data_IF_980439928852
#
_entry.id   IF_980439928852
#
_cell.length_a   1.000
_cell.length_b   1.000
_cell.length_c   1.000
_cell.angle_alpha   90.00
_cell.angle_beta   90.00
_cell.angle_gamma   90.00
#
_symmetry.space_group_name_H-M   'P 1'
#
loop_
_entity.id
_entity.type
_entity.pdbx_description
1 polymer ?
#
# COMPACT_ATOMS: atom_id res chain seq x y z
N UNK A 1 41.20 -5.02 -31.74
CA UNK A 1 39.90 -5.78 -30.80
C UNK A 1 39.10 -5.31 -31.95
N UNK A 2 38.20 -6.86 -32.26
CA UNK A 2 36.86 -6.82 -33.22
C UNK A 2 35.90 -6.79 -32.12
N UNK A 3 34.74 -5.90 -32.72
CA UNK A 3 33.50 -6.52 -31.88
C UNK A 3 32.40 -6.42 -32.72
N UNK A 4 31.50 -7.63 -32.68
CA UNK A 4 30.59 -7.95 -33.44
C UNK A 4 29.12 -8.65 -32.61
N UNK A 5 28.14 -7.88 -32.99
CA UNK A 5 26.80 -8.57 -32.55
C UNK A 5 26.50 -9.38 -32.82
N UNK A 6 25.56 -10.42 -32.38
CA UNK A 6 24.95 -11.35 -32.71
C UNK A 6 23.93 -11.37 -33.56
N UNK A 7 23.56 -11.91 -34.89
CA UNK A 7 22.64 -11.25 -36.06
C UNK A 7 21.18 -12.44 -34.88
N UNK A 8 20.06 -11.41 -35.41
CA UNK A 8 18.54 -12.35 -34.42
C UNK A 8 18.07 -11.92 -35.51
N UNK A 9 16.64 -12.82 -35.78
CA UNK A 9 15.45 -12.14 -36.16
C UNK A 9 14.89 -11.40 -35.30
N UNK A 10 15.11 -11.51 -34.26
CA UNK A 10 14.14 -10.39 -33.23
C UNK A 10 14.57 -9.03 -33.22
N UNK A 11 15.40 -9.04 -33.98
CA UNK A 11 15.80 -7.11 -33.39
C UNK A 11 16.98 -6.75 -34.82
N UNK A 12 17.51 -5.77 -35.49
CA UNK A 12 18.30 -5.33 -36.19
C UNK A 12 18.92 -4.42 -35.63
N UNK A 13 20.54 -4.08 -35.79
CA UNK A 13 21.14 -3.55 -34.83
C UNK A 13 22.07 -3.03 -36.37
N UNK A 14 22.12 -1.43 -36.32
CA UNK A 14 22.97 -0.77 -37.28
C UNK A 14 23.74 -0.03 -36.71
N UNK A 15 24.90 0.23 -37.50
CA UNK A 15 25.81 1.20 -36.73
C UNK A 15 26.12 2.40 -36.74
N UNK A 16 26.46 3.25 -36.05
CA UNK A 16 25.79 4.66 -35.77
C UNK A 16 27.39 5.57 -36.42
N UNK A 17 28.79 4.29 -36.96
CA UNK A 17 29.49 5.55 -37.44
C UNK A 17 30.02 4.00 -39.07
N UNK A 18 30.74 4.56 -39.70
CA UNK A 18 31.39 3.65 -40.72
C UNK A 18 32.93 3.32 -40.22
N UNK A 19 33.08 3.45 -38.17
CA UNK A 19 34.07 3.24 -38.40
C UNK A 19 34.11 1.31 -38.28
N UNK A 20 35.55 1.16 -39.11
CA UNK A 20 35.70 -0.75 -39.02
C UNK A 20 35.68 -1.35 -37.79
N UNK A 21 34.56 -2.35 -37.68
CA UNK A 21 34.57 -3.23 -36.69
C UNK A 21 35.53 -3.53 -35.40
N UNK A 22 36.98 -3.50 -35.93
CA UNK A 22 38.25 -3.72 -35.33
C UNK A 22 38.39 -2.17 -35.16
N UNK A 23 39.06 -1.98 -34.22
CA UNK A 23 40.13 -1.17 -33.64
C UNK A 23 41.02 -1.23 -32.51
N UNK A 24 42.40 -0.56 -32.71
CA UNK A 24 43.46 -0.13 -32.08
C UNK A 24 42.69 -0.19 -30.19
N UNK A 25 43.55 -1.11 -29.52
CA UNK A 25 43.07 -0.61 -28.06
C UNK A 25 44.43 -1.07 -27.01
N UNK A 26 44.54 0.46 -26.25
CA UNK A 26 46.05 0.06 -25.52
C UNK A 26 45.75 -0.03 -24.26
N UNK A 27 46.54 -0.50 -23.43
CA UNK A 27 46.36 -0.39 -21.87
C UNK A 27 45.83 0.66 -21.04
N UNK A 28 44.91 0.84 -20.08
CA UNK A 28 44.14 1.50 -19.76
C UNK A 28 42.97 2.54 -20.34
N UNK A 29 42.77 2.34 -21.75
CA UNK A 29 41.89 2.49 -22.67
C UNK A 29 40.61 1.96 -22.86
N UNK A 30 39.63 2.52 -22.98
CA UNK A 30 38.06 2.22 -23.81
C UNK A 30 37.85 2.69 -24.94
N UNK A 31 36.87 2.14 -25.82
CA UNK A 31 36.54 2.06 -27.22
C UNK A 31 35.12 1.59 -26.88
N UNK A 32 34.53 2.65 -27.14
CA UNK A 32 32.62 2.21 -27.33
C UNK A 32 32.25 2.87 -28.66
N UNK A 33 31.86 1.36 -29.02
CA UNK A 33 31.04 1.34 -30.42
C UNK A 33 29.37 1.31 -29.86
N UNK A 34 28.41 2.25 -30.78
CA UNK A 34 27.21 2.07 -30.95
C UNK A 34 26.56 1.82 -31.69
N UNK A 35 25.61 1.14 -31.51
CA UNK A 35 24.38 0.68 -32.70
C UNK A 35 23.02 1.23 -32.62
N UNK A 36 22.39 1.56 -33.34
CA UNK A 36 21.01 1.74 -33.54
C UNK A 36 20.30 0.44 -33.62
N UNK A 37 19.48 0.01 -32.29
CA UNK A 37 18.48 -1.28 -32.02
C UNK A 37 17.15 -0.79 -32.61
N UNK A 38 16.74 -1.41 -33.14
CA UNK A 38 15.03 -1.22 -33.99
C UNK A 38 14.65 -2.81 -33.56
N UNK A 39 13.66 -3.46 -32.77
CA UNK A 39 13.34 -4.56 -32.00
C UNK A 39 12.42 -4.62 -33.02
N UNK A 40 12.33 -5.83 -33.28
CA UNK A 40 10.79 -6.24 -34.23
C UNK A 40 9.95 -7.61 -33.39
N UNK A 41 10.06 -7.86 -32.11
CA UNK A 41 9.22 -8.38 -31.52
C UNK A 41 9.33 -8.06 -30.14
N UNK A 42 7.83 -8.09 -29.30
CA UNK A 42 7.29 -7.76 -28.03
C UNK A 42 8.10 -8.47 -27.08
N UNK A 43 7.95 -7.84 -26.02
CA UNK A 43 8.92 -8.97 -24.80
C UNK A 43 10.19 -8.92 -24.25
N UNK A 44 10.47 -9.84 -23.88
CA UNK A 44 12.07 -9.85 -23.09
C UNK A 44 12.78 -10.15 -24.54
N UNK A 45 13.87 -9.71 -25.04
CA UNK A 45 14.80 -10.19 -25.90
C UNK A 45 16.39 -10.20 -25.44
N UNK A 46 16.93 -10.76 -26.03
CA UNK A 46 18.41 -10.74 -25.82
C UNK A 46 19.34 -10.75 -26.27
N UNK A 47 20.14 -9.46 -26.48
CA UNK A 47 21.08 -8.84 -27.30
C UNK A 47 22.31 -9.41 -26.76
N UNK A 48 23.18 -10.21 -27.39
CA UNK A 48 24.81 -10.85 -27.20
C UNK A 48 24.99 -9.92 -28.32
N UNK A 49 26.41 -9.19 -27.54
CA UNK A 49 28.05 -9.09 -28.63
C UNK A 49 28.79 -9.53 -27.72
N UNK A 50 30.00 -9.68 -28.79
CA UNK A 50 31.17 -10.36 -28.82
C UNK A 50 32.37 -9.23 -28.64
N UNK A 51 33.38 -9.61 -28.20
CA UNK A 51 34.33 -8.61 -28.47
C UNK A 51 35.37 -9.61 -28.39
N UNK A 52 36.63 -9.52 -29.27
CA UNK A 52 37.38 -11.00 -29.62
C UNK A 52 39.23 -9.71 -29.65
N UNK A 53 39.75 -10.30 -29.01
CA UNK A 53 41.54 -9.64 -29.52
C UNK A 53 41.94 -10.36 -31.01
N UNK A 54 41.91 -9.76 -31.44
CA UNK A 54 42.01 -10.34 -33.55
C UNK A 54 43.56 -10.12 -33.65
N UNK A 55 44.43 -11.04 -34.21
CA UNK A 55 45.80 -10.86 -34.97
C UNK A 55 45.64 -9.95 -36.16
N UNK A 56 46.81 -9.03 -36.10
CA UNK A 56 46.98 -7.93 -37.58
C UNK A 56 48.31 -7.58 -37.70
N UNK A 57 48.56 -7.81 -39.17
CA UNK A 57 49.56 -7.61 -39.34
C UNK A 57 50.24 -5.59 -39.62
N UNK A 58 49.27 -5.17 -39.05
CA UNK A 58 49.19 -3.38 -39.06
C UNK A 58 49.80 -3.00 -37.56
N UNK A 59 50.90 -2.19 -37.31
CA UNK A 59 51.22 -1.61 -36.23
C UNK A 59 49.87 -0.62 -35.85
N UNK A 60 49.56 -1.30 -34.60
CA UNK A 60 48.78 -0.17 -33.68
C UNK A 60 49.61 1.03 -32.79
N UNK A 61 49.09 1.98 -33.31
CA UNK A 61 50.52 3.49 -32.80
C UNK A 61 51.99 2.44 -32.48
N UNK A 62 52.69 2.19 -33.36
CA UNK A 62 53.92 1.65 -33.17
C UNK A 62 54.49 0.63 -32.97
N UNK A 63 53.11 -0.11 -32.23
CA UNK A 63 53.50 -1.41 -31.58
C UNK A 63 52.93 -2.43 -32.65
N UNK A 64 53.36 -3.66 -31.67
CA UNK A 64 52.92 -4.91 -32.39
C UNK A 64 51.99 -5.59 -31.95
N UNK A 65 50.41 -5.88 -32.21
CA UNK A 65 49.31 -6.06 -31.95
C UNK A 65 49.29 -7.89 -31.08
N UNK A 66 49.27 -7.61 -29.57
CA UNK A 66 49.70 -8.74 -29.11
C UNK A 66 48.19 -9.79 -28.54
N UNK A 67 47.88 -10.91 -29.01
CA UNK A 67 46.53 -11.42 -28.58
C UNK A 67 46.60 -12.22 -27.17
N UNK A 68 46.57 -11.99 -25.92
CA UNK A 68 46.00 -12.84 -24.69
C UNK A 68 45.62 -14.44 -25.04
N UNK A 69 46.57 -15.22 -24.19
CA UNK A 69 45.97 -16.45 -24.16
C UNK A 69 44.35 -17.00 -23.59
N UNK A 70 44.08 -16.07 -23.01
CA UNK A 70 43.66 -16.24 -21.55
C UNK A 70 42.29 -15.15 -22.12
N UNK A 71 41.24 -14.82 -21.96
CA UNK A 71 40.40 -13.88 -22.42
C UNK A 71 40.29 -13.25 -23.67
N UNK A 72 40.51 -13.90 -24.41
CA UNK A 72 40.75 -13.60 -25.80
C UNK A 72 39.39 -12.82 -26.24
N UNK A 73 37.98 -13.62 -26.22
CA UNK A 73 37.14 -13.21 -26.18
C UNK A 73 36.17 -13.03 -24.94
N UNK A 74 35.45 -11.83 -25.02
CA UNK A 74 34.49 -11.77 -24.07
C UNK A 74 32.86 -11.75 -24.79
N UNK A 75 31.90 -12.18 -24.03
CA UNK A 75 30.39 -12.64 -24.43
C UNK A 75 29.57 -11.70 -23.88
N UNK A 76 29.07 -10.73 -24.14
CA UNK A 76 27.79 -10.58 -22.78
C UNK A 76 26.87 -10.47 -23.61
N UNK A 77 25.76 -11.34 -22.94
CA UNK A 77 23.94 -11.26 -23.01
C UNK A 77 23.50 -10.55 -22.19
N UNK A 78 22.70 -9.18 -22.64
CA UNK A 78 21.67 -8.67 -21.74
C UNK A 78 20.13 -8.81 -22.33
N UNK A 79 19.07 -8.80 -21.73
CA UNK A 79 17.95 -9.02 -21.48
C UNK A 79 17.10 -7.33 -21.74
N UNK A 80 16.86 -7.39 -22.53
CA UNK A 80 15.62 -5.64 -23.01
C UNK A 80 14.25 -6.77 -23.08
N UNK A 81 13.78 -5.18 -22.48
CA UNK A 81 12.37 -5.38 -22.26
C UNK A 81 11.41 -4.49 -23.41
N UNK A 82 11.14 -4.92 -24.79
CA UNK A 82 10.36 -4.17 -25.40
C UNK A 82 9.04 -4.03 -25.45
N UNK A 83 8.43 -2.84 -25.30
CA UNK A 83 7.09 -2.79 -24.99
C UNK A 83 6.13 -2.47 -26.58
N UNK A 84 4.95 -2.60 -26.55
CA UNK A 84 4.13 -1.98 -27.73
C UNK A 84 3.62 -0.60 -27.69
N UNK A 85 4.52 -0.26 -28.88
CA UNK A 85 4.08 1.30 -29.53
C UNK A 85 2.60 1.95 -28.74
N UNK A 86 2.75 3.40 -28.95
CA UNK A 86 1.26 3.80 -29.16
C UNK A 86 0.83 3.92 -27.58
N UNK A 87 -1.04 4.48 -27.44
CA UNK A 87 -1.50 4.54 -26.15
C UNK A 87 -1.77 3.08 -25.58
N UNK A 88 -1.56 2.82 -24.36
CA UNK A 88 -2.50 1.38 -23.77
C UNK A 88 -3.55 1.90 -22.85
N UNK A 89 -4.53 1.15 -23.68
CA UNK A 89 -6.49 1.52 -22.83
C UNK A 89 -6.41 0.03 -22.29
N UNK A 90 -7.51 0.45 -21.11
CA UNK A 90 -7.72 -0.20 -20.07
C UNK A 90 -8.94 -0.17 -20.21
N UNK A 91 -10.03 -1.09 -20.78
CA UNK A 91 -10.70 -1.46 -20.06
C UNK A 91 -11.55 -2.41 -19.22
N UNK A 92 -12.27 -1.83 -17.80
CA UNK A 92 -12.32 -2.71 -16.49
C UNK A 92 -13.86 -3.27 -16.36
N UNK A 93 -14.03 -4.46 -16.16
CA UNK A 93 -15.62 -4.91 -16.24
C UNK A 93 -15.24 -5.16 -14.63
N UNK A 94 -16.22 -5.35 -13.43
CA UNK A 94 -16.30 -5.29 -11.99
C UNK A 94 -17.81 -6.11 -11.64
N UNK A 95 -18.07 -6.94 -11.15
CA UNK A 95 -19.11 -7.58 -10.85
C UNK A 95 -19.09 -7.74 -9.20
N UNK A 96 -20.00 -7.92 -8.26
CA UNK A 96 -20.25 -8.74 -7.19
C UNK A 96 -21.40 -9.76 -7.17
N UNK A 97 -21.15 -10.98 -7.40
CA UNK A 97 -21.53 -11.89 -7.43
C UNK A 97 -21.53 -12.77 -6.22
N UNK A 98 -22.95 -13.16 -5.72
CA UNK A 98 -23.60 -13.51 -3.90
C UNK A 98 -23.93 -14.59 -4.22
N UNK A 99 -24.12 -15.69 -4.58
CA UNK A 99 -24.82 -16.87 -4.41
C UNK A 99 -25.31 -17.47 -3.39
N UNK A 100 -26.77 -17.39 -3.44
CA UNK A 100 -27.05 -17.90 -1.74
C UNK A 100 -27.76 -19.14 -1.87
N UNK A 101 -27.98 -19.62 -2.96
CA UNK A 101 -28.69 -20.66 -3.15
C UNK A 101 -28.21 -21.14 -4.92
N UNK A 102 -28.74 -20.24 -5.74
CA UNK A 102 -28.72 -20.24 -7.06
C UNK A 102 -27.31 -19.77 -7.75
N UNK A 103 -27.17 -20.70 -9.33
CA UNK A 103 -25.86 -20.38 -10.07
C UNK A 103 -25.96 -19.22 -10.35
N UNK A 104 -25.17 -17.86 -10.19
CA UNK A 104 -25.11 -16.34 -10.76
C UNK A 104 -24.12 -16.54 -12.02
N UNK A 105 -24.56 -16.25 -12.89
CA UNK A 105 -23.76 -15.89 -14.29
C UNK A 105 -23.55 -14.77 -15.01
N UNK A 106 -22.37 -14.21 -14.94
CA UNK A 106 -22.25 -13.00 -16.10
C UNK A 106 -21.06 -13.22 -16.85
N UNK A 107 -21.59 -12.64 -18.22
CA UNK A 107 -20.79 -12.71 -19.41
C UNK A 107 -20.85 -11.44 -19.79
N UNK A 108 -19.28 -11.10 -20.53
CA UNK A 108 -18.87 -9.87 -21.19
C UNK A 108 -18.19 -10.19 -22.74
N UNK A 109 -18.02 -9.03 -23.30
CA UNK A 109 -17.55 -9.64 -24.91
C UNK A 109 -16.80 -8.21 -24.43
N UNK A 110 -15.25 -8.69 -24.64
CA UNK A 110 -14.18 -7.98 -25.00
C UNK A 110 -13.91 -7.49 -26.44
N UNK A 111 -13.98 -6.43 -26.47
CA UNK A 111 -14.46 -5.96 -27.72
C UNK A 111 -12.60 -4.65 -27.86
N UNK A 112 -11.96 -5.34 -28.72
CA UNK A 112 -10.85 -5.13 -29.13
C UNK A 112 -11.01 -4.30 -30.05
N UNK A 113 -10.02 -2.61 -30.23
CA UNK A 113 -10.45 -1.57 -31.22
C UNK A 113 -9.68 -1.93 -32.56
N UNK A 114 -10.26 -1.39 -33.72
CA UNK A 114 -9.36 -1.99 -34.84
C UNK A 114 -8.09 -1.51 -35.11
N UNK A 115 -7.59 -0.52 -34.16
CA UNK A 115 -6.32 -0.19 -34.05
C UNK A 115 -5.05 -0.98 -33.42
N UNK A 116 -5.57 -1.74 -32.28
CA UNK A 116 -4.82 -2.65 -31.52
C UNK A 116 -3.65 -3.30 -32.67
N UNK A 117 -2.34 -3.31 -31.65
CA UNK A 117 -1.17 -3.45 -32.03
C UNK A 117 -0.78 -5.18 -31.82
N UNK A 118 -0.63 -6.12 -32.42
CA UNK A 118 -0.30 -7.81 -32.23
C UNK A 118 0.40 -7.78 -31.61
N UNK A 119 -0.27 -9.08 -30.44
CA UNK A 119 0.35 -8.99 -29.11
C UNK A 119 0.57 -8.10 -27.60
N UNK A 120 -0.02 -6.87 -27.94
CA UNK A 120 -0.23 -5.83 -26.94
C UNK A 120 -1.45 -5.44 -26.20
N UNK A 121 -2.41 -6.81 -26.46
CA UNK A 121 -3.95 -6.85 -25.69
C UNK A 121 -3.02 -8.04 -25.20
N UNK A 122 -4.19 -7.94 -23.60
CA UNK A 122 -4.17 -8.41 -22.37
C UNK A 122 -5.15 -8.18 -21.54
N UNK A 123 -5.74 -9.75 -21.24
CA UNK A 123 -6.65 -9.97 -20.32
C UNK A 123 -6.63 -10.47 -18.70
N UNK A 124 -6.72 -10.28 -17.57
CA UNK A 124 -6.70 -10.31 -16.53
C UNK A 124 -7.63 -10.65 -16.18
N UNK A 125 -7.94 -11.20 -15.16
CA UNK A 125 -9.36 -12.13 -14.39
C UNK A 125 -8.96 -11.92 -12.85
N UNK A 126 -9.98 -11.61 -11.93
CA UNK A 126 -9.33 -11.80 -10.46
C UNK A 126 -10.52 -11.52 -9.97
N UNK A 127 -10.65 -13.06 -9.23
CA UNK A 127 -11.52 -13.47 -8.41
C UNK A 127 -11.45 -13.11 -6.74
N UNK A 128 -12.16 -12.35 -5.90
CA UNK A 128 -12.04 -12.03 -4.45
C UNK A 128 -13.19 -12.38 -3.57
N UNK A 129 -12.78 -12.94 -2.61
CA UNK A 129 -14.09 -12.89 -1.59
C UNK A 129 -14.20 -12.30 -0.65
N UNK A 130 -13.53 -11.03 -1.16
CA UNK A 130 -13.30 -9.88 -0.08
C UNK A 130 -13.30 -8.61 -0.83
N UNK A 131 -14.50 -8.16 -1.05
CA UNK A 131 -14.21 -6.40 -1.54
C UNK A 131 -12.80 -5.75 -1.45
N UNK A 132 -12.25 -5.97 0.14
CA UNK A 132 -11.23 -4.99 0.80
C UNK A 132 -9.83 -5.91 0.49
N UNK A 133 -10.15 -7.31 0.16
CA UNK A 133 -9.21 -7.78 0.91
C UNK A 133 -7.78 -7.83 -0.41
N UNK A 134 -7.74 -6.66 -1.60
CA UNK A 134 -6.70 -6.15 -2.77
C UNK A 134 -5.91 -5.04 -1.43
N UNK A 135 -6.85 -4.06 -1.00
CA UNK A 135 -6.31 -2.87 -0.44
C UNK A 135 -5.91 -3.01 0.92
N UNK A 136 -6.52 -4.57 1.94
CA UNK A 136 -6.15 -4.88 2.72
C UNK A 136 -5.23 -5.60 3.20
N UNK A 137 -4.27 -5.78 2.45
CA UNK A 137 -3.26 -6.87 2.25
C UNK A 137 -2.04 -6.29 3.39
N UNK A 138 -1.53 -7.68 4.82
CA UNK A 138 -1.31 -7.29 6.05
C UNK A 138 -0.99 -6.01 6.69
N UNK A 139 -2.71 -6.42 7.02
CA UNK A 139 -2.88 -5.41 8.07
C UNK A 139 -2.77 -5.47 9.39
N UNK A 140 -2.04 -6.65 9.20
CA UNK A 140 -1.46 -7.54 11.36
C UNK A 140 -0.04 -6.36 11.22
N UNK A 141 0.70 -5.63 10.22
CA UNK A 141 1.67 -4.71 9.88
C UNK A 141 1.30 -3.50 10.62
N UNK A 142 -0.04 -2.76 10.90
CA UNK A 142 -0.26 -2.22 11.28
C UNK A 142 -0.71 -1.83 12.55
N UNK A 143 -0.62 -2.97 13.24
CA UNK A 143 -0.94 -2.65 14.42
C UNK A 143 -0.14 -2.73 15.34
N UNK A 144 -0.27 -1.53 16.18
CA UNK A 144 1.10 -0.26 16.67
C UNK A 144 0.67 -0.47 18.39
N UNK A 145 1.56 -0.26 19.46
CA UNK A 145 1.23 -0.31 20.42
C UNK A 145 0.70 0.62 20.90
N UNK A 146 -0.25 1.36 21.65
CA UNK A 146 -0.52 2.69 22.21
C UNK A 146 0.71 3.15 23.18
N UNK A 147 0.67 4.61 22.88
CA UNK A 147 1.60 5.37 23.02
C UNK A 147 0.99 6.70 22.98
N UNK A 148 1.77 7.98 24.19
CA UNK A 148 1.76 9.39 24.21
C UNK A 148 0.41 10.11 25.11
N UNK A 149 -0.32 10.75 24.74
CA UNK A 149 -1.32 11.66 25.15
C UNK A 149 -2.46 10.88 25.14
N UNK A 150 -3.86 11.77 26.01
CA UNK A 150 -5.12 10.86 25.65
C UNK A 150 -5.65 10.99 24.23
N UNK A 151 -5.31 11.89 23.39
CA UNK A 151 -5.17 11.57 21.66
C UNK A 151 -4.35 11.00 21.38
N UNK A 152 -3.07 10.83 21.15
CA UNK A 152 -2.26 9.93 20.65
C UNK A 152 -2.49 8.09 20.76
N UNK A 153 -2.84 8.34 21.93
CA UNK A 153 -2.86 6.79 22.34
C UNK A 153 -4.23 6.37 21.86
N UNK A 154 -5.22 7.11 21.46
CA UNK A 154 -6.64 6.70 20.93
C UNK A 154 -6.39 6.71 19.36
N UNK A 155 -5.58 7.28 19.03
CA UNK A 155 -5.03 7.44 17.44
C UNK A 155 -4.33 5.91 17.32
N UNK A 156 -3.69 5.37 17.91
CA UNK A 156 -3.61 4.13 17.78
C UNK A 156 -3.99 2.75 18.26
N UNK A 157 -4.69 2.89 19.34
CA UNK A 157 -5.64 2.00 20.23
C UNK A 157 -7.24 1.83 19.06
N UNK A 158 -7.42 2.74 18.59
CA UNK A 158 -8.91 2.78 17.61
C UNK A 158 -8.56 1.98 16.39
N UNK A 159 -7.67 2.09 15.80
CA UNK A 159 -7.18 1.41 14.54
C UNK A 159 -7.13 0.02 14.69
N UNK A 160 -6.15 -0.37 15.94
CA UNK A 160 -5.91 -1.86 16.33
C UNK A 160 -7.48 -2.47 16.54
N UNK A 161 -8.16 -2.04 17.61
CA UNK A 161 -9.78 -2.59 17.30
C UNK A 161 -10.45 -3.19 16.00
N UNK A 162 -10.41 -1.51 15.21
CA UNK A 162 -10.94 -1.77 13.88
C UNK A 162 -9.89 -2.89 13.14
N UNK A 163 -8.61 -3.37 13.09
CA UNK A 163 -8.09 -4.51 12.31
C UNK A 163 -8.59 -5.64 12.98
N UNK A 164 -8.43 -5.61 14.57
CA UNK A 164 -9.09 -7.08 15.19
C UNK A 164 -10.75 -7.10 14.03
N UNK A 165 -11.51 -6.56 14.25
CA UNK A 165 -12.75 -6.58 13.98
C UNK A 165 -12.61 -7.24 12.07
N UNK A 166 -11.64 -6.66 11.70
CA UNK A 166 -11.96 -6.92 10.22
C UNK A 166 -11.34 -8.40 10.16
N UNK A 167 -10.04 -8.65 10.37
CA UNK A 167 -9.32 -10.43 10.60
C UNK A 167 -10.31 -11.27 11.12
N UNK A 168 -11.25 -10.86 12.47
CA UNK A 168 -12.30 -11.76 13.17
C UNK A 168 -13.15 -11.75 12.18
N UNK A 169 -13.65 -11.00 11.18
CA UNK A 169 -14.59 -10.99 10.56
C UNK A 169 -14.34 -11.83 9.02
N UNK A 170 -12.81 -12.15 8.64
CA UNK A 170 -12.89 -12.52 7.61
C UNK A 170 -12.13 -13.98 7.38
N UNK A 171 -11.95 -14.21 9.15
CA UNK A 171 -11.48 -15.66 9.13
C UNK A 171 -9.82 -15.89 9.21
N UNK A 172 -9.13 -14.35 8.84
CA UNK A 172 -7.51 -14.24 8.90
C UNK A 172 -7.00 -14.30 10.01
N UNK A 173 -7.97 -14.51 11.37
CA UNK A 173 -6.57 -13.89 12.71
C UNK A 173 -6.15 -15.11 13.12
N UNK A 174 -4.82 -15.19 13.48
CA UNK A 174 -4.09 -16.13 13.86
C UNK A 174 -3.95 -15.87 15.62
N UNK A 175 -3.76 -17.07 16.25
CA UNK A 175 -3.13 -17.20 17.54
C UNK A 175 -1.98 -15.99 18.08
N UNK A 176 -1.48 -15.73 17.39
CA UNK A 176 -0.01 -14.66 17.13
C UNK A 176 -0.42 -13.46 17.11
N UNK A 177 -1.21 -12.93 16.24
CA UNK A 177 -1.50 -12.10 16.11
C UNK A 177 -3.08 -11.38 17.31
N UNK A 178 -3.46 -12.58 17.60
CA UNK A 178 -4.70 -12.21 18.36
C UNK A 178 -3.88 -11.96 19.91
N UNK A 179 -3.21 -12.84 20.27
CA UNK A 179 -2.32 -12.09 21.77
C UNK A 179 -1.25 -11.35 21.01
N UNK A 180 -0.58 -10.61 20.27
CA UNK A 180 -0.03 -9.26 20.31
C UNK A 180 -1.21 -8.50 20.33
N UNK A 181 -2.46 -8.21 19.71
CA UNK A 181 -3.27 -7.14 19.65
C UNK A 181 -3.99 -7.24 21.17
N UNK A 182 -4.31 -8.54 21.75
CA UNK A 182 -4.79 -8.17 22.66
C UNK A 182 -3.60 -7.89 24.13
N UNK A 183 -2.75 -7.74 24.20
CA UNK A 183 -1.92 -7.11 24.58
C UNK A 183 -1.41 -5.39 24.23
N UNK A 184 -1.59 -4.92 22.96
CA UNK A 184 -1.64 -3.75 23.23
C UNK A 184 -3.27 -3.08 23.34
N UNK A 185 -4.32 -3.74 23.06
CA UNK A 185 -5.44 -3.20 23.50
C UNK A 185 -5.56 -3.19 24.90
N UNK A 186 -5.12 -4.06 25.58
CA UNK A 186 -4.76 -3.98 27.66
C UNK A 186 -4.61 -2.98 27.90
N UNK A 187 -2.91 -2.94 27.26
CA UNK A 187 -1.97 -1.80 27.25
C UNK A 187 -2.57 -0.43 27.61
N UNK A 188 -2.97 0.13 25.99
CA UNK A 188 -3.91 1.21 25.65
C UNK A 188 -4.96 1.61 26.31
N UNK A 189 -6.04 0.61 27.16
CA UNK A 189 -7.28 0.70 27.72
C UNK A 189 -6.84 1.38 28.75
N UNK A 190 -5.88 0.58 29.50
CA UNK A 190 -4.98 0.76 30.84
C UNK A 190 -4.95 2.19 30.76
N UNK A 191 -3.90 2.33 30.06
CA UNK A 191 -3.28 3.80 29.64
C UNK A 191 -4.49 5.37 29.39
N UNK A 192 -5.02 4.65 28.63
CA UNK A 192 -6.37 5.75 28.64
C UNK A 192 -6.94 5.87 29.82
N UNK A 193 -7.26 5.34 30.62
CA UNK A 193 -7.74 5.51 32.22
C UNK A 193 -7.12 6.56 32.60
N UNK A 194 -5.83 6.81 32.30
CA UNK A 194 -5.11 7.53 33.00
C UNK A 194 -5.71 9.27 32.80
N UNK A 195 -5.86 9.15 31.54
CA UNK A 195 -6.94 10.63 30.87
C UNK A 195 -8.27 10.77 31.58
N UNK A 196 -8.92 9.90 32.15
CA UNK A 196 -10.21 10.03 32.62
C UNK A 196 -9.81 10.69 33.86
N UNK A 197 -11.13 11.56 33.79
CA UNK A 197 -11.64 12.88 34.88
C UNK A 197 -12.91 11.58 35.79
N UNK A 198 -12.57 12.24 37.21
CA UNK A 198 -13.61 11.63 37.89
C UNK A 198 -15.01 11.60 37.61
N UNK A 199 -15.76 12.92 37.08
CA UNK A 199 -17.10 13.00 36.35
C UNK A 199 -17.17 11.94 35.23
N UNK A 200 -16.10 11.40 34.73
CA UNK A 200 -16.11 9.88 33.75
C UNK A 200 -15.95 10.65 32.21
N UNK A 201 -15.91 12.31 31.99
CA UNK A 201 -15.13 12.73 30.69
C UNK A 201 -13.42 12.28 30.66
N UNK A 202 -12.60 12.55 29.45
CA UNK A 202 -11.79 12.37 28.62
C UNK A 202 -11.14 14.29 28.18
N UNK A 203 -9.71 14.25 28.84
CA UNK A 203 -9.23 15.26 28.33
C UNK A 203 -8.05 14.70 27.53
N UNK A 204 -7.17 15.74 26.92
CA UNK A 204 -5.89 15.19 26.15
C UNK A 204 -4.68 14.79 27.03
N UNK A 205 -5.03 15.52 27.87
CA UNK A 205 -3.59 15.37 28.88
C UNK A 205 -4.44 15.04 30.74
N UNK A 206 -5.50 14.35 30.56
CA UNK A 206 -5.67 13.97 31.81
C UNK A 206 -6.56 14.90 33.04
N UNK A 207 -5.73 16.20 32.92
CA UNK A 207 -5.96 17.56 33.84
C UNK A 207 -6.76 18.67 32.51
N UNK A 208 -7.19 19.47 32.81
CA UNK A 208 -7.90 20.67 32.63
C UNK A 208 -9.04 20.08 31.70
N UNK A 209 -9.36 21.15 30.81
CA UNK A 209 -10.97 21.04 30.01
C UNK A 209 -11.23 19.53 29.50
N UNK A 210 -12.42 18.91 30.26
CA UNK A 210 -12.73 17.79 29.50
C UNK A 210 -13.19 18.12 28.05
N UNK A 211 -13.03 17.07 27.35
CA UNK A 211 -13.19 16.94 25.83
C UNK A 211 -14.58 16.18 25.20
N UNK A 212 -15.83 16.93 24.64
CA UNK A 212 -16.79 16.32 24.74
C UNK A 212 -16.63 15.12 23.87
N UNK A 213 -15.83 15.38 22.36
CA UNK A 213 -15.83 14.67 21.41
C UNK A 213 -14.94 13.77 22.08
N UNK A 214 -13.75 14.08 22.16
CA UNK A 214 -12.98 12.54 22.90
C UNK A 214 -13.53 12.13 23.43
N UNK A 215 -14.01 12.43 24.37
CA UNK A 215 -15.33 10.66 25.89
C UNK A 215 -16.07 10.78 25.02
N UNK A 216 -16.45 11.41 23.49
CA UNK A 216 -17.18 9.85 22.87
C UNK A 216 -16.74 9.02 21.83
N UNK A 217 -15.28 10.01 21.36
CA UNK A 217 -14.75 8.76 20.52
C UNK A 217 -14.15 7.40 21.66
N UNK A 218 -13.97 7.47 23.01
CA UNK A 218 -13.12 6.86 23.98
C UNK A 218 -14.30 5.73 24.28
N UNK A 219 -15.57 6.09 24.31
CA UNK A 219 -16.55 5.64 24.75
C UNK A 219 -16.72 4.86 23.55
N UNK A 220 -17.12 5.02 22.27
CA UNK A 220 -17.13 4.24 21.26
C UNK A 220 -16.44 2.95 20.78
N UNK A 221 -14.97 3.66 20.66
CA UNK A 221 -14.26 2.50 20.97
C UNK A 221 -14.14 1.52 22.03
N UNK A 222 -14.14 1.69 23.30
CA UNK A 222 -14.25 0.73 24.37
C UNK A 222 -14.92 0.22 23.78
N UNK A 223 -16.85 0.46 23.76
CA UNK A 223 -17.77 -0.41 23.63
C UNK A 223 -17.24 -1.75 22.87
N UNK A 224 -16.48 -1.09 21.33
CA UNK A 224 -15.87 -2.19 20.32
C UNK A 224 -15.04 -3.16 20.77
N UNK A 225 -13.94 -2.81 21.47
CA UNK A 225 -13.04 -3.18 22.22
C UNK A 225 -13.63 -4.23 23.09
N UNK A 226 -14.78 -4.35 24.01
CA UNK A 226 -15.19 -5.39 24.67
C UNK A 226 -15.21 -6.54 23.85
N UNK A 227 -15.81 -7.07 22.74
CA UNK A 227 -15.54 -7.86 21.54
C UNK A 227 -14.17 -8.95 22.04
N UNK A 228 -12.69 -8.39 22.29
CA UNK A 228 -11.64 -8.62 22.52
C UNK A 228 -10.77 -8.65 23.60
N UNK A 229 -11.20 -7.55 24.60
CA UNK A 229 -10.95 -7.42 25.75
C UNK A 229 -11.80 -7.05 27.16
N UNK A 230 -11.04 -7.40 28.08
CA UNK A 230 -12.43 -6.94 29.10
C UNK A 230 -12.11 -5.29 29.34
N UNK A 231 -13.56 -4.47 29.25
CA UNK A 231 -13.65 -3.46 29.20
C UNK A 231 -14.98 -3.15 30.98
N UNK A 232 -14.06 -2.43 31.81
CA UNK A 232 -15.28 -2.22 32.90
C UNK A 232 -16.30 -1.60 32.65
N UNK A 233 -17.07 -1.82 32.85
CA UNK A 233 -18.82 -1.29 32.50
C UNK A 233 -19.50 -0.44 33.26
N UNK A 234 -18.40 -0.30 34.32
CA UNK A 234 -18.71 0.57 35.32
C UNK A 234 -17.97 2.31 34.47
N UNK A 235 -17.23 1.76 33.83
CA UNK A 235 -15.78 3.02 33.12
C UNK A 235 -16.77 3.62 31.86
N UNK A 236 -17.38 2.47 31.10
CA UNK A 236 -18.38 3.08 29.98
C UNK A 236 -19.61 3.61 30.81
N UNK A 237 -20.01 3.04 31.62
CA UNK A 237 -21.29 3.90 32.43
C UNK A 237 -21.21 5.57 32.34
N UNK A 238 -20.20 5.56 33.47
CA UNK A 238 -19.65 7.08 34.26
C UNK A 238 -19.39 7.72 32.81
N UNK A 239 -19.11 7.33 31.72
CA UNK A 239 -18.73 8.44 30.59
C UNK A 239 -20.12 8.53 29.40
N UNK A 240 -20.95 7.95 29.12
CA UNK A 240 -21.92 7.67 28.69
C UNK A 240 -23.03 8.96 29.66
N UNK A 241 -22.87 9.05 31.00
CA UNK A 241 -23.60 9.59 31.98
C UNK A 241 -23.13 11.01 31.61
N UNK A 242 -22.24 11.12 31.62
CA UNK A 242 -21.48 12.62 31.39
C UNK A 242 -21.97 13.25 30.37
N UNK A 243 -21.84 12.72 28.93
CA UNK A 243 -22.46 13.02 27.86
C UNK A 243 -23.77 13.08 27.34
N UNK A 244 -24.77 12.45 28.34
CA UNK A 244 -26.11 12.48 28.40
C UNK A 244 -26.35 14.08 29.40
N UNK A 245 -25.69 14.28 30.57
CA UNK A 245 -25.76 15.80 30.66
C UNK A 245 -25.31 17.23 30.25
N UNK A 246 -24.56 16.49 28.84
CA UNK A 246 -24.07 17.14 28.11
C UNK A 246 -24.96 17.47 26.72
N UNK A 247 -26.47 17.26 26.79
CA UNK A 247 -27.70 16.65 25.67
C UNK A 247 -27.57 18.57 26.19
N UNK A 248 -27.98 19.47 25.54
CA UNK A 248 -28.96 20.82 25.36
C UNK A 248 -30.10 20.62 25.67
N UNK A 249 -31.35 21.55 25.49
CA UNK A 249 -32.50 21.47 25.77
C UNK A 249 -33.21 20.83 24.07
N UNK A 250 -32.24 22.09 23.05
CA UNK A 250 -32.75 21.30 21.52
C UNK A 250 -32.28 20.32 20.97
N UNK A 251 -31.93 18.90 21.87
CA UNK A 251 -30.89 17.90 21.49
C UNK A 251 -29.75 17.56 21.26
N UNK A 252 -29.29 18.78 20.79
CA UNK A 252 -27.68 18.95 20.42
C UNK A 252 -26.47 18.76 21.31
N UNK A 253 -25.53 18.03 21.11
CA UNK A 253 -24.67 18.04 22.23
C UNK A 253 -23.69 19.50 22.19
N UNK A 254 -23.30 19.96 23.97
CA UNK A 254 -22.40 20.82 24.11
C UNK A 254 -20.89 20.78 23.88
N UNK A 255 -20.19 21.48 22.61
CA UNK A 255 -19.24 21.44 22.68
C UNK A 255 -18.31 21.48 23.56
N UNK A 256 -17.29 20.92 23.96
CA UNK A 256 -16.57 21.19 25.30
C UNK A 256 -15.14 21.03 25.28
N UNK A 257 -14.16 21.66 25.03
CA UNK A 257 -12.88 21.34 24.67
C UNK A 257 -12.24 20.98 23.53
N UNK A 258 -10.84 21.65 23.51
CA UNK A 258 -10.56 21.88 21.95
C UNK A 258 -9.71 20.23 21.41
N UNK A 259 -9.66 20.08 20.48
CA UNK A 259 -8.47 18.58 20.48
C UNK A 259 -7.13 19.57 19.72
N UNK A 260 -5.91 19.35 20.54
CA UNK A 260 -4.83 19.63 19.86
C UNK A 260 -4.48 18.82 18.32
N UNK A 261 -4.62 17.83 18.15
CA UNK A 261 -4.65 16.91 16.90
C UNK A 261 -5.85 17.34 16.13
N UNK A 262 -5.26 17.85 15.10
CA UNK A 262 -7.08 18.16 13.90
C UNK A 262 -6.98 17.19 13.13
N UNK A 263 -5.83 16.20 13.34
CA UNK A 263 -5.91 14.92 12.29
C UNK A 263 -6.92 13.96 12.87
N UNK A 264 -7.29 13.97 14.35
CA UNK A 264 -8.48 13.44 14.74
C UNK A 264 -9.61 14.15 14.40
N UNK A 265 -9.95 15.13 13.84
CA UNK A 265 -11.20 15.84 13.99
C UNK A 265 -11.88 14.98 12.77
N UNK A 266 -11.47 14.82 11.90
CA UNK A 266 -12.14 13.91 10.80
C UNK A 266 -13.07 15.49 9.78
N UNK A 267 -14.49 15.44 9.95
CA UNK A 267 -15.25 16.22 9.75
C UNK A 267 -15.96 16.71 10.51
N UNK A 268 -15.68 16.39 11.88
CA UNK A 268 -16.52 16.94 12.87
C UNK A 268 -16.09 18.45 13.35
N UNK A 269 -16.90 19.42 13.09
CA UNK A 269 -16.46 20.98 13.68
C UNK A 269 -17.19 21.70 13.98
N UNK A 270 -18.77 21.73 13.78
CA UNK A 270 -19.73 22.43 14.23
C UNK A 270 -20.95 20.88 15.73
N UNK A 271 -21.84 21.79 15.78
CA UNK A 271 -22.64 21.26 16.86
C UNK A 271 -23.72 20.04 16.61
N UNK A 272 -23.92 20.18 15.05
CA UNK A 272 -24.58 19.27 14.51
C UNK A 272 -24.00 18.22 14.05
N UNK A 273 -22.56 18.18 13.62
CA UNK A 273 -21.93 17.13 12.86
C UNK A 273 -21.56 16.52 14.78
N UNK A 274 -20.98 17.25 15.45
CA UNK A 274 -20.33 16.73 16.64
C UNK A 274 -21.73 15.88 17.55
N UNK A 275 -22.98 16.23 17.05
CA UNK A 275 -24.04 15.68 17.51
C UNK A 275 -24.60 14.53 17.22
N UNK A 276 -24.48 14.56 15.66
CA UNK A 276 -24.54 13.12 14.83
C UNK A 276 -23.62 12.40 14.73
N UNK A 277 -21.70 12.51 15.46
CA UNK A 277 -21.37 11.61 16.17
C UNK A 277 -21.54 10.61 17.06
N UNK A 278 -22.15 11.55 18.28
CA UNK A 278 -22.22 11.14 19.57
C UNK A 278 -23.44 10.70 19.69
N UNK A 279 -24.59 10.62 18.70
CA UNK A 279 -25.73 9.55 18.76
C UNK A 279 -25.68 8.69 17.48
N UNK A 280 -24.52 8.36 16.99
CA UNK A 280 -23.89 7.21 16.12
C UNK A 280 -23.14 6.68 17.10
N UNK A 281 -22.60 7.25 17.93
CA UNK A 281 -21.70 6.02 18.93
C UNK A 281 -22.55 5.52 19.38
N UNK A 282 -23.73 6.16 20.63
CA UNK A 282 -24.30 5.95 21.29
C UNK A 282 -25.57 4.24 20.49
N UNK A 283 -26.00 4.64 19.04
CA UNK A 283 -26.61 3.96 18.63
C UNK A 283 -25.67 2.60 18.15
N UNK A 284 -24.24 2.63 17.84
CA UNK A 284 -23.15 1.67 17.60
C UNK A 284 -23.08 0.77 18.84
N UNK A 285 -23.36 1.19 20.32
CA UNK A 285 -23.24 0.69 21.19
C UNK A 285 -24.45 -0.27 21.50
N UNK A 286 -25.55 -0.09 21.13
CA UNK A 286 -27.04 -1.04 21.21
C UNK A 286 -27.17 -0.18 22.41
N UNK A 287 -27.01 1.34 22.69
CA UNK A 287 -27.02 1.80 23.96
C UNK A 287 -28.15 3.42 23.45
N UNK A 288 -29.41 3.20 23.58
CA UNK A 288 -30.59 3.92 23.38
C UNK A 288 -30.27 5.32 24.13
N UNK A 289 -30.51 6.44 23.26
CA UNK A 289 -30.36 8.05 24.31
C UNK A 289 -31.23 7.66 24.89
N UNK A 290 -31.46 8.27 26.06
CA UNK A 290 -32.41 8.80 26.54
C UNK A 290 -33.44 10.02 26.05
#
# INVERSE_FOLDING_TARGET
VSVTPTVSLDYTLTPLSDDQYTSCLCANERKTLSWSLAPSVLGVMNVTVSAEAVTSHASCNNEIVTVPERGRIDVVTRPLIVKAEGTEMTKTHNWLLCPKDDALTEEVELQLPENVIDGSARASLSVLGDILGRALKNLDGLLKMPYGCGEQNMALLAPNIYILQYLKNTDQMTPAIKEKATNFLSSGYQRQLNYKHYDGAYSTFGSGTPNTRLTAFVLRSFAKAQSFIYIDPAKIEQSKTWLERRQLPNGCFQKLGTLFHNRMKGGVSDEVTLSAYITAAFLEMNISAA
#
